data_IF_788625560263
#
_entry.id   IF_788625560263
#
_cell.length_a   1.000
_cell.length_b   1.000
_cell.length_c   1.000
_cell.angle_alpha   90.00
_cell.angle_beta   90.00
_cell.angle_gamma   90.00
#
_symmetry.space_group_name_H-M   'P 1'
#
loop_
_entity.id
_entity.type
_entity.pdbx_description
1 polymer ?
#
# COMPACT_ATOMS: atom_id res chain seq x y z
N UNK A 1 29.36 67.76 12.28
CA UNK A 1 28.04 67.53 11.66
C UNK A 1 27.80 65.70 11.75
N UNK A 2 27.06 65.43 12.64
CA UNK A 2 26.68 63.86 12.38
C UNK A 2 25.78 63.81 12.04
N UNK A 3 26.39 62.44 10.71
CA UNK A 3 24.73 62.28 9.79
C UNK A 3 25.50 60.26 10.24
N UNK A 4 24.41 60.44 11.38
CA UNK A 4 23.80 59.03 11.80
C UNK A 4 23.12 58.20 10.34
N UNK A 5 23.63 57.21 9.98
CA UNK A 5 23.09 56.36 9.39
C UNK A 5 22.59 54.90 10.28
N UNK A 6 21.35 54.69 9.75
CA UNK A 6 20.55 53.54 10.57
C UNK A 6 20.68 52.65 9.97
N UNK A 7 21.26 51.37 10.56
CA UNK A 7 21.49 50.34 10.34
C UNK A 7 19.86 49.58 10.50
N UNK A 8 19.47 49.53 9.54
CA UNK A 8 18.06 48.40 9.57
C UNK A 8 18.57 47.03 9.80
N UNK A 9 18.44 46.34 10.85
CA UNK A 9 18.71 44.96 10.60
C UNK A 9 17.78 44.31 10.44
N UNK A 10 17.92 44.48 8.98
CA UNK A 10 17.20 42.85 8.38
C UNK A 10 16.80 42.07 9.13
N UNK A 11 15.33 41.17 9.69
CA UNK A 11 15.53 40.20 10.04
C UNK A 11 15.03 39.37 9.16
N UNK A 12 16.56 38.52 9.21
CA UNK A 12 16.73 37.29 8.46
C UNK A 12 15.85 36.04 9.00
N UNK A 13 14.44 36.03 8.84
CA UNK A 13 13.53 34.99 8.89
C UNK A 13 13.77 33.90 8.09
N UNK A 14 14.61 33.17 8.97
CA UNK A 14 14.66 31.32 8.70
C UNK A 14 13.64 30.82 9.24
N UNK A 15 13.05 30.58 7.46
CA UNK A 15 12.43 29.85 7.47
C UNK A 15 12.81 28.39 8.04
N UNK A 16 11.98 28.19 9.02
CA UNK A 16 12.57 26.86 9.86
C UNK A 16 11.81 25.93 8.48
N UNK A 17 12.69 25.08 7.81
CA UNK A 17 12.34 23.77 6.86
C UNK A 17 12.06 22.98 7.33
N UNK A 18 11.18 22.38 7.32
CA UNK A 18 9.96 21.29 7.84
C UNK A 18 11.09 20.43 7.63
N UNK A 19 11.37 19.14 8.32
CA UNK A 19 12.35 18.13 8.15
C UNK A 19 11.36 17.79 6.95
N UNK A 20 12.05 17.16 5.80
CA UNK A 20 11.40 16.46 5.08
C UNK A 20 11.21 15.11 5.35
N UNK A 21 10.17 14.69 4.96
CA UNK A 21 9.53 13.22 5.85
C UNK A 21 9.50 12.27 4.30
N UNK A 22 9.32 11.19 4.74
CA UNK A 22 9.48 10.11 3.70
C UNK A 22 8.12 9.94 2.47
N UNK A 23 7.31 10.46 2.79
CA UNK A 23 6.34 10.49 1.91
C UNK A 23 6.93 11.68 0.63
N UNK A 24 7.45 12.91 1.25
CA UNK A 24 7.97 13.84 0.65
C UNK A 24 8.95 13.43 -0.49
N UNK A 25 10.28 12.88 -0.06
CA UNK A 25 10.80 11.85 -0.75
C UNK A 25 10.55 11.21 -1.77
N UNK A 26 9.42 10.15 -1.63
CA UNK A 26 8.44 9.21 -2.54
C UNK A 26 8.33 10.34 -3.53
N UNK A 27 7.37 11.72 -2.78
CA UNK A 27 6.65 11.96 -3.73
C UNK A 27 8.04 12.66 -4.94
N UNK A 28 8.75 13.55 -4.72
CA UNK A 28 9.81 13.94 -5.78
C UNK A 28 10.60 12.91 -6.45
N UNK A 29 10.85 11.73 -5.82
CA UNK A 29 11.65 10.89 -6.77
C UNK A 29 10.65 9.74 -7.77
N UNK A 30 9.02 10.27 -7.53
CA UNK A 30 8.07 9.94 -8.54
C UNK A 30 8.17 10.64 -9.35
N UNK A 31 8.17 12.58 -9.20
CA UNK A 31 7.71 13.46 -9.50
C UNK A 31 9.21 13.46 -11.02
N UNK A 32 10.28 13.21 -10.67
CA UNK A 32 11.72 12.95 -10.88
C UNK A 32 12.29 11.96 -11.86
N UNK A 33 11.73 10.80 -11.87
CA UNK A 33 11.54 9.69 -12.07
C UNK A 33 12.61 9.30 -11.85
N UNK A 34 13.11 9.09 -10.53
CA UNK A 34 14.49 8.54 -10.27
C UNK A 34 14.49 7.38 -10.54
N UNK A 35 15.99 6.62 -10.93
CA UNK A 35 15.82 5.41 -10.83
C UNK A 35 17.17 5.42 -9.65
N UNK A 36 16.87 4.03 -8.99
CA UNK A 36 17.77 3.90 -7.90
C UNK A 36 17.43 3.86 -6.65
N UNK A 37 16.14 5.26 -6.21
CA UNK A 37 15.87 5.60 -4.73
C UNK A 37 15.53 4.82 -4.26
N UNK A 38 14.44 5.56 -3.13
CA UNK A 38 13.50 4.55 -2.38
C UNK A 38 12.01 4.48 -3.21
N UNK A 39 11.40 5.50 -3.76
CA UNK A 39 10.32 5.14 -4.62
C UNK A 39 10.72 3.87 -5.27
N UNK A 40 11.64 3.94 -6.45
CA UNK A 40 12.01 2.65 -7.19
C UNK A 40 12.14 1.46 -6.41
N UNK A 41 12.81 1.57 -5.77
CA UNK A 41 13.01 0.18 -4.31
C UNK A 41 11.70 -0.27 -4.22
N UNK A 42 10.73 0.68 -3.41
CA UNK A 42 9.50 0.38 -2.82
C UNK A 42 8.15 -0.15 -4.13
N UNK A 43 8.00 0.41 -5.40
CA UNK A 43 7.65 -0.15 -7.09
C UNK A 43 7.62 -1.47 -6.53
N UNK A 44 9.33 -1.68 -6.89
CA UNK A 44 9.56 -3.40 -7.28
C UNK A 44 8.74 -4.19 -5.88
N UNK A 45 9.38 -4.05 -4.62
CA UNK A 45 9.96 -5.02 -3.27
C UNK A 45 8.27 -4.90 -3.11
N UNK A 46 7.30 -3.62 -3.32
CA UNK A 46 6.39 -4.10 -2.62
C UNK A 46 5.03 -4.66 -3.57
N UNK A 47 5.37 -4.40 -5.14
CA UNK A 47 4.67 -4.77 -6.19
C UNK A 47 5.00 -6.84 -6.19
N UNK A 48 6.24 -6.65 -6.41
CA UNK A 48 6.63 -8.11 -6.35
C UNK A 48 6.16 -9.36 -5.33
N UNK A 49 6.15 -8.63 -3.82
CA UNK A 49 6.18 -9.30 -2.30
C UNK A 49 4.21 -9.90 -2.79
N UNK A 50 3.99 -8.26 -2.60
CA UNK A 50 2.52 -8.38 -2.51
C UNK A 50 1.49 -9.28 -3.42
N UNK A 51 1.90 -9.35 -5.20
CA UNK A 51 1.86 -10.58 -5.90
C UNK A 51 1.96 -11.61 -5.80
N UNK A 52 3.07 -11.98 -5.07
CA UNK A 52 3.73 -12.99 -4.92
C UNK A 52 2.81 -14.00 -4.19
N UNK A 53 2.66 -13.23 -2.70
CA UNK A 53 1.56 -13.73 -1.67
C UNK A 53 0.22 -13.87 -2.31
N UNK A 54 0.32 -13.72 -3.60
CA UNK A 54 -1.77 -13.92 -4.23
C UNK A 54 -1.19 -14.81 -5.12
N UNK A 55 0.27 -15.58 -5.64
CA UNK A 55 0.09 -16.84 -6.26
C UNK A 55 0.53 -16.34 -7.89
N UNK A 56 0.99 -15.27 -7.97
CA UNK A 56 1.64 -14.58 -9.45
C UNK A 56 3.14 -15.41 -9.21
N UNK A 57 3.05 -16.19 -10.31
CA UNK A 57 4.65 -16.65 -10.77
C UNK A 57 5.79 -15.87 -11.33
N UNK A 58 5.21 -14.55 -11.12
CA UNK A 58 6.51 -13.74 -11.93
C UNK A 58 7.76 -14.16 -10.85
N UNK A 59 9.05 -13.98 -11.71
CA UNK A 59 9.81 -13.63 -10.86
C UNK A 59 10.34 -11.96 -10.25
N UNK A 60 11.13 -11.57 -9.19
CA UNK A 60 11.55 -10.99 -8.91
C UNK A 60 11.91 -9.63 -10.33
N UNK A 61 12.96 -10.33 -10.93
CA UNK A 61 13.76 -9.83 -12.13
C UNK A 61 12.69 -9.42 -13.12
N UNK A 62 11.89 -10.20 -13.01
CA UNK A 62 10.13 -9.59 -14.15
C UNK A 62 9.81 -8.73 -13.96
N UNK A 63 9.87 -9.11 -11.85
CA UNK A 63 8.91 -7.59 -12.10
C UNK A 63 9.82 -6.47 -12.23
N UNK A 64 11.22 -6.60 -11.73
CA UNK A 64 11.94 -5.03 -11.92
C UNK A 64 11.94 -4.82 -13.57
N UNK A 65 11.86 -5.52 -14.64
CA UNK A 65 12.39 -5.03 -15.69
C UNK A 65 10.80 -5.12 -16.72
N UNK A 66 9.91 -5.36 -15.70
CA UNK A 66 7.77 -4.56 -16.12
C UNK A 66 8.25 -3.22 -15.38
N UNK A 67 8.74 -2.99 -14.57
CA UNK A 67 8.99 -1.52 -13.89
C UNK A 67 9.51 -0.49 -14.82
N UNK A 68 11.36 -1.21 -14.84
CA UNK A 68 12.54 -0.06 -15.23
C UNK A 68 12.37 -0.13 -16.89
N UNK A 69 11.96 -1.05 -17.67
CA UNK A 69 11.75 -1.43 -19.03
C UNK A 69 10.52 -1.23 -19.65
N UNK A 70 9.49 -1.87 -19.23
CA UNK A 70 7.86 -2.16 -20.16
C UNK A 70 8.10 -3.35 -20.84
N UNK A 71 9.34 -4.42 -20.20
CA UNK A 71 9.79 -5.85 -20.41
C UNK A 71 9.49 -6.34 -19.89
N UNK A 72 9.64 -7.87 -20.73
CA UNK A 72 9.20 -9.00 -19.84
C UNK A 72 10.47 -10.16 -20.72
N UNK A 73 11.26 -10.47 -19.71
CA UNK A 73 11.87 -12.12 -20.06
C UNK A 73 11.47 -13.33 -19.97
N UNK A 74 11.31 -13.82 -20.97
CA UNK A 74 10.65 -15.01 -20.74
C UNK A 74 11.68 -16.38 -21.43
N UNK A 75 12.25 -17.29 -19.98
CA UNK A 75 12.69 -18.22 -20.18
C UNK A 75 12.19 -19.83 -20.17
N UNK A 76 11.18 -19.77 -21.37
CA UNK A 76 10.77 -21.45 -21.55
C UNK A 76 9.35 -21.52 -20.98
N UNK A 77 9.37 -21.10 -20.26
CA UNK A 77 8.31 -20.79 -19.14
C UNK A 77 6.60 -20.31 -19.96
N UNK A 78 5.38 -20.61 -19.87
CA UNK A 78 4.72 -20.14 -19.70
C UNK A 78 4.10 -19.32 -18.73
N UNK A 79 4.03 -17.90 -18.95
CA UNK A 79 3.59 -16.54 -17.94
C UNK A 79 1.93 -16.57 -18.07
N UNK A 80 1.35 -16.27 -17.24
CA UNK A 80 0.17 -15.70 -16.77
C UNK A 80 0.04 -14.48 -17.59
N UNK A 81 -0.93 -14.36 -18.26
CA UNK A 81 -0.84 -12.77 -19.26
C UNK A 81 -1.25 -11.85 -17.99
N UNK A 82 -2.68 -12.37 -17.07
CA UNK A 82 -2.99 -11.66 -15.91
C UNK A 82 -2.26 -11.42 -14.99
N UNK A 83 -0.95 -12.06 -14.76
CA UNK A 83 -0.19 -11.55 -13.79
C UNK A 83 0.84 -10.76 -14.17
N UNK A 84 1.29 -10.44 -14.86
CA UNK A 84 1.71 -9.73 -16.17
C UNK A 84 0.67 -7.77 -16.02
N UNK A 85 -0.57 -8.12 -16.18
CA UNK A 85 -1.27 -6.61 -16.28
C UNK A 85 -1.31 -6.72 -14.68
N UNK A 86 -1.48 -7.30 -13.67
CA UNK A 86 -1.65 -7.04 -12.65
C UNK A 86 -0.35 -6.42 -11.97
N UNK A 87 0.33 -6.94 -12.21
CA UNK A 87 2.01 -6.14 -11.90
C UNK A 87 2.24 -4.85 -12.30
N UNK A 88 1.76 -4.77 -13.83
CA UNK A 88 2.02 -3.77 -14.34
C UNK A 88 0.66 -2.28 -13.92
N UNK A 89 -0.30 -2.77 -13.13
CA UNK A 89 -1.52 -2.34 -12.84
C UNK A 89 -1.08 -1.83 -11.01
N UNK A 90 -0.40 -2.96 -10.56
CA UNK A 90 -0.07 -2.55 -9.00
C UNK A 90 0.85 -1.35 -8.74
N UNK A 91 1.69 -1.50 -9.87
CA UNK A 91 2.56 -0.24 -9.80
C UNK A 91 1.92 1.33 -9.90
N UNK A 92 0.98 1.05 -10.73
CA UNK A 92 -0.52 2.55 -10.66
C UNK A 92 -1.19 2.50 -9.39
N UNK A 93 -1.59 1.37 -8.71
CA UNK A 93 -1.95 1.80 -7.42
C UNK A 93 -0.95 2.25 -6.26
N UNK A 94 0.34 2.09 -6.42
CA UNK A 94 1.50 2.76 -5.32
C UNK A 94 1.41 3.69 -6.10
N UNK A 95 1.51 4.69 -7.37
CA UNK A 95 1.53 6.02 -7.43
C UNK A 95 0.26 6.71 -7.11
N UNK A 96 -1.06 6.08 -6.95
CA UNK A 96 -2.01 6.41 -6.49
C UNK A 96 -2.05 6.56 -5.06
N UNK A 97 -1.59 5.84 -4.09
CA UNK A 97 -1.16 5.86 -2.94
C UNK A 97 -0.27 6.67 -2.39
N UNK A 98 0.59 7.06 -3.28
CA UNK A 98 1.29 7.88 -2.87
C UNK A 98 1.11 9.66 -3.26
N UNK A 99 0.21 9.42 -3.96
CA UNK A 99 -0.25 11.18 -4.66
C UNK A 99 -1.69 11.24 -3.76
N UNK A 100 -2.51 10.52 -2.84
CA UNK A 100 -3.12 10.76 -2.25
C UNK A 100 -2.63 10.15 -0.96
N UNK A 101 -1.50 10.11 -0.41
CA UNK A 101 -1.28 9.82 0.82
C UNK A 101 -1.94 10.17 2.00
N UNK A 102 -2.19 11.33 2.02
CA UNK A 102 -2.52 12.23 2.76
C UNK A 102 -4.44 12.68 3.21
N UNK A 103 -4.87 11.97 1.97
CA UNK A 103 -6.42 12.28 1.75
C UNK A 103 -7.03 11.41 3.03
N UNK A 104 -8.27 11.73 3.23
CA UNK A 104 -9.37 10.99 3.80
C UNK A 104 -9.71 9.08 3.32
N UNK A 105 -9.26 8.05 4.14
CA UNK A 105 -9.81 7.07 3.22
C UNK A 105 -11.55 6.69 3.30
N UNK A 106 -11.65 6.97 1.68
CA UNK A 106 -13.17 6.84 1.25
C UNK A 106 -13.47 5.55 0.76
N UNK A 107 -14.28 4.82 0.92
CA UNK A 107 -15.08 3.87 0.10
C UNK A 107 -14.89 3.95 -1.88
N UNK A 108 -14.97 5.15 -2.28
CA UNK A 108 -14.80 5.55 -3.70
C UNK A 108 -13.33 5.45 -3.42
N UNK A 109 -12.47 5.51 -2.88
CA UNK A 109 -10.69 5.52 -2.69
C UNK A 109 -10.38 3.92 -3.22
N UNK A 110 -11.05 3.36 -2.24
CA UNK A 110 -10.91 1.61 -1.88
C UNK A 110 -11.21 0.84 -3.42
N UNK A 111 -12.15 1.44 -3.79
CA UNK A 111 -13.17 1.28 -5.06
C UNK A 111 -12.15 1.12 -6.13
N UNK A 112 -11.94 2.37 -6.40
CA UNK A 112 -10.80 3.03 -7.27
C UNK A 112 -9.65 2.18 -7.69
N UNK A 113 -8.65 2.51 -5.98
CA UNK A 113 -7.23 0.80 -6.24
C UNK A 113 -7.72 -0.45 -6.77
N UNK A 114 -9.19 -0.57 -6.57
CA UNK A 114 -9.39 -2.32 -7.15
C UNK A 114 -9.52 -2.08 -8.36
N UNK A 115 -10.27 -0.88 -9.26
CA UNK A 115 -10.39 -0.93 -10.49
C UNK A 115 -9.26 -0.61 -11.27
N UNK A 116 -8.14 -0.51 -10.36
CA UNK A 116 -7.20 -0.04 -11.44
C UNK A 116 -5.85 -1.67 -11.24
N UNK A 117 -6.52 -1.83 -10.29
CA UNK A 117 -5.64 -3.25 -10.47
C UNK A 117 -6.30 -4.67 -11.00
N UNK A 118 -7.88 -4.44 -11.13
CA UNK A 118 -8.07 -5.53 -11.91
C UNK A 118 -7.88 -4.98 -13.52
N UNK A 119 -8.18 -3.61 -13.67
CA UNK A 119 -8.14 -3.45 -15.30
C UNK A 119 -7.32 -4.00 -16.31
N UNK A 120 -8.24 -4.57 -17.07
CA UNK A 120 -7.74 -4.80 -18.25
C UNK A 120 -7.33 -7.03 -17.95
N UNK A 121 -7.28 -7.42 -17.25
CA UNK A 121 -7.72 -8.49 -16.70
C UNK A 121 -8.35 -9.71 -17.22
N UNK A 122 -8.08 -10.71 -17.65
CA UNK A 122 -9.16 -11.81 -17.95
C UNK A 122 -10.85 -11.43 -17.28
N UNK A 123 -10.89 -11.40 -15.72
CA UNK A 123 -11.62 -11.45 -15.03
C UNK A 123 -12.20 -10.43 -15.20
N UNK A 124 -11.83 -9.03 -16.09
CA UNK A 124 -12.22 -7.97 -16.37
C UNK A 124 -13.71 -7.65 -17.35
N UNK A 125 -13.40 -9.11 -18.03
CA UNK A 125 -14.60 -9.03 -18.80
C UNK A 125 -15.87 -10.11 -18.61
N UNK A 126 -15.54 -10.42 -16.91
CA UNK A 126 -16.74 -11.26 -16.56
C UNK A 126 -17.82 -9.93 -15.60
N UNK A 127 -18.83 -10.74 -16.01
CA UNK A 127 -20.07 -9.29 -15.69
C UNK A 127 -20.28 -9.62 -14.25
N UNK A 128 -20.39 -10.87 -13.91
CA UNK A 128 -20.17 -11.32 -12.53
C UNK A 128 -19.28 -10.70 -11.40
N UNK A 129 -17.77 -10.53 -11.65
CA UNK A 129 -16.91 -9.89 -11.41
C UNK A 129 -16.45 -8.67 -10.62
N UNK A 130 -17.57 -8.08 -11.31
CA UNK A 130 -17.23 -6.40 -10.88
C UNK A 130 -16.87 -5.08 -10.18
N UNK A 131 -15.48 -5.19 -11.55
CA UNK A 131 -14.13 -4.60 -11.08
C UNK A 131 -14.31 -3.21 -10.90
N UNK A 132 -13.54 -2.76 -9.47
CA UNK A 132 -13.82 -1.49 -8.96
C UNK A 132 -15.18 -1.40 -8.30
N UNK A 133 -15.97 -2.67 -8.14
CA UNK A 133 -17.01 -2.69 -7.07
C UNK A 133 -17.18 -3.69 -6.39
N UNK A 134 -17.83 -3.77 -5.30
CA UNK A 134 -18.63 -5.30 -4.33
C UNK A 134 -18.86 -6.31 -5.27
N UNK A 135 -17.97 -7.24 -4.65
CA UNK A 135 -18.43 -8.74 -4.69
C UNK A 135 -19.64 -8.88 -4.99
N UNK A 136 -20.33 -9.49 -5.89
CA UNK A 136 -21.76 -10.03 -6.89
C UNK A 136 -21.56 -11.25 -5.91
N UNK A 137 -20.78 -12.60 -5.41
CA UNK A 137 -20.52 -13.82 -5.32
C UNK A 137 -20.00 -13.98 -4.01
N UNK A 138 -20.99 -15.22 -2.88
CA UNK A 138 -20.10 -15.12 -1.95
C UNK A 138 -18.48 -15.57 -2.34
N UNK A 139 -17.88 -15.55 -1.36
CA UNK A 139 -16.51 -15.81 -1.38
C UNK A 139 -16.15 -16.40 -0.08
N UNK A 140 -14.79 -17.33 0.58
CA UNK A 140 -13.81 -17.66 1.50
C UNK A 140 -12.44 -17.02 1.13
N UNK A 141 -12.09 -16.79 2.79
CA UNK A 141 -10.52 -16.37 3.13
C UNK A 141 -10.35 -17.62 3.71
N UNK A 142 -8.83 -18.35 3.37
CA UNK A 142 -8.24 -19.43 4.06
C UNK A 142 -9.27 -20.91 4.80
N UNK A 143 -10.93 -20.68 4.19
CA UNK A 143 -11.46 -21.32 4.80
C UNK A 143 -12.33 -20.81 5.69
N UNK A 144 -12.33 -19.97 6.25
CA UNK A 144 -13.38 -18.75 6.71
C UNK A 144 -14.30 -18.17 5.30
N UNK A 145 -15.07 -18.18 6.53
CA UNK A 145 -16.67 -17.30 5.09
C UNK A 145 -16.59 -15.89 5.58
N UNK A 146 -16.58 -15.45 4.26
CA UNK A 146 -16.46 -13.92 4.59
C UNK A 146 -17.97 -12.98 4.74
N UNK A 147 -18.27 -11.36 5.03
CA UNK A 147 -19.25 -11.26 4.55
C UNK A 147 -20.03 -11.23 3.61
N UNK A 148 -21.24 -11.54 3.32
CA UNK A 148 -22.25 -11.86 2.35
C UNK A 148 -22.21 -11.04 1.29
N UNK A 149 -22.30 -10.91 0.03
CA UNK A 149 -22.89 -9.86 -1.08
C UNK A 149 -23.36 -8.39 -0.66
N UNK A 150 -24.34 -9.07 0.17
CA UNK A 150 -25.89 -7.77 0.59
C UNK A 150 -25.09 -7.26 1.93
N UNK A 151 -24.01 -7.84 2.66
CA UNK A 151 -23.91 -7.45 3.74
C UNK A 151 -22.82 -6.01 3.44
N UNK A 152 -21.71 -6.11 2.32
CA UNK A 152 -20.21 -5.68 2.44
C UNK A 152 -20.23 -4.23 2.49
N UNK A 153 -21.72 -3.52 2.08
CA UNK A 153 -21.57 -2.44 1.82
C UNK A 153 -22.06 -1.67 2.98
N UNK A 154 -22.93 -2.37 3.98
CA UNK A 154 -23.12 -1.87 5.55
C UNK A 154 -21.78 -1.89 6.13
N UNK A 155 -20.80 -3.28 5.95
CA UNK A 155 -19.97 -3.82 6.87
C UNK A 155 -19.23 -2.63 6.55
N UNK A 156 -18.72 -2.28 5.16
CA UNK A 156 -17.48 -1.15 4.54
C UNK A 156 -17.80 0.39 5.21
N UNK A 157 -19.09 0.51 5.31
CA UNK A 157 -19.38 2.13 5.82
C UNK A 157 -19.23 1.78 7.43
N UNK A 158 -19.72 1.14 8.20
CA UNK A 158 -19.31 1.24 9.54
C UNK A 158 -17.83 1.20 9.79
N UNK A 159 -17.32 0.07 9.08
CA UNK A 159 -15.52 0.09 9.07
C UNK A 159 -14.76 1.18 8.70
N UNK A 160 -15.27 1.94 7.89
CA UNK A 160 -14.89 3.39 7.30
C UNK A 160 -15.49 4.64 8.37
N UNK A 161 -16.55 4.59 9.04
CA UNK A 161 -17.15 5.11 9.85
C UNK A 161 -15.67 5.20 10.96
N UNK A 162 -15.73 4.45 11.51
CA UNK A 162 -15.42 3.48 12.88
C UNK A 162 -14.03 4.36 12.63
N UNK A 163 -13.08 3.96 11.64
CA UNK A 163 -11.79 4.45 11.18
C UNK A 163 -11.39 5.64 11.40
N UNK A 164 -12.57 6.21 10.77
CA UNK A 164 -12.70 8.06 10.56
C UNK A 164 -12.83 8.51 11.19
N UNK A 165 -13.36 7.96 12.58
CA UNK A 165 -13.57 8.62 13.85
C UNK A 165 -12.94 9.26 14.72
N UNK A 166 -11.47 8.62 14.43
CA UNK A 166 -10.43 8.80 15.36
C UNK A 166 -9.58 9.60 14.38
N UNK A 167 -8.81 10.65 14.93
CA UNK A 167 -8.40 11.92 14.40
C UNK A 167 -6.87 11.34 13.82
N UNK A 168 -6.14 11.08 15.49
CA UNK A 168 -4.37 10.57 15.17
C UNK A 168 -4.76 8.45 15.35
N UNK A 169 -3.69 8.64 14.49
CA UNK A 169 -4.15 6.81 14.31
C UNK A 169 -2.38 6.24 14.63
N UNK A 170 -2.69 4.90 15.32
CA UNK A 170 -1.47 4.60 15.73
C UNK A 170 -1.18 3.03 14.42
N UNK A 171 -0.39 2.29 14.59
CA UNK A 171 0.10 1.48 14.19
C UNK A 171 -1.17 -0.13 14.46
N UNK A 172 -1.45 0.07 15.99
CA UNK A 172 -2.54 -0.79 16.10
C UNK A 172 -3.59 -0.80 15.22
N UNK A 173 -4.17 0.42 15.34
CA UNK A 173 -5.15 1.15 14.55
C UNK A 173 -5.51 1.11 13.10
N UNK A 174 -4.62 1.03 12.44
CA UNK A 174 -4.12 0.60 10.90
C UNK A 174 -3.90 -0.54 11.02
N UNK A 175 -3.63 -1.53 11.65
CA UNK A 175 -3.71 -3.33 11.90
C UNK A 175 -5.06 -3.35 11.75
N UNK A 176 -5.88 -2.80 13.01
CA UNK A 176 -7.31 -3.40 13.46
C UNK A 176 -7.99 -3.47 11.95
N UNK A 177 -7.70 -1.85 11.61
CA UNK A 177 -8.73 -1.31 9.89
C UNK A 177 -8.35 -2.90 9.02
N UNK A 178 -7.51 -2.94 9.07
CA UNK A 178 -6.61 -3.67 7.94
C UNK A 178 -7.50 -5.54 8.14
N UNK A 179 -7.09 -6.11 9.29
CA UNK A 179 -8.16 -7.15 9.59
C UNK A 179 -9.03 -7.29 9.49
N UNK A 180 -10.11 -6.12 9.67
CA UNK A 180 -11.35 -6.42 9.77
C UNK A 180 -12.06 -5.78 7.78
N UNK A 181 -10.98 -4.72 7.13
CA UNK A 181 -11.09 -4.89 5.57
C UNK A 181 -10.94 -6.78 5.33
N UNK A 182 -9.99 -7.11 5.41
CA UNK A 182 -9.66 -8.84 4.99
C UNK A 182 -10.86 -9.85 5.23
N UNK A 183 -11.36 -9.64 6.35
CA UNK A 183 -12.53 -10.61 7.03
C UNK A 183 -13.64 -10.08 6.41
N UNK A 184 -14.14 -8.81 6.52
CA UNK A 184 -15.03 -8.24 5.54
C UNK A 184 -15.04 -9.07 3.96
N UNK A 185 -13.48 -9.02 3.41
CA UNK A 185 -13.34 -9.87 2.18
C UNK A 185 -14.35 -8.54 0.87
N UNK A 186 -14.03 -7.28 0.58
CA UNK A 186 -15.24 -6.50 0.04
C UNK A 186 -15.41 -6.87 -1.63
N UNK A 187 -14.65 -7.29 -2.36
CA UNK A 187 -14.18 -7.69 -3.60
C UNK A 187 -14.09 -9.20 -4.25
N UNK A 188 -14.28 -9.58 -4.91
CA UNK A 188 -14.30 -11.12 -5.59
C UNK A 188 -13.00 -11.32 -5.45
N UNK A 189 -12.19 -10.86 -6.21
CA UNK A 189 -10.23 -11.02 -5.44
C UNK A 189 -9.66 -9.88 -5.44
N UNK A 190 -8.38 -9.67 -5.45
CA UNK A 190 -7.35 -8.63 -5.23
C UNK A 190 -7.81 -8.32 -3.68
N UNK A 191 -8.66 -8.77 -2.87
CA UNK A 191 -8.82 -7.79 -1.67
C UNK A 191 -7.19 -7.98 -0.53
N UNK A 192 -6.22 -8.92 -0.70
CA UNK A 192 -5.20 -8.93 0.20
C UNK A 192 -4.33 -8.07 -0.95
N UNK A 193 -4.37 -7.46 -1.85
CA UNK A 193 -3.58 -6.59 -2.49
C UNK A 193 -3.58 -5.12 -2.41
N UNK A 194 -5.06 -4.72 -2.28
CA UNK A 194 -6.09 -3.45 -1.64
C UNK A 194 -5.92 -3.32 -0.85
N UNK A 195 -5.87 -4.17 0.49
CA UNK A 195 -5.66 -4.19 1.91
C UNK A 195 -3.92 -3.60 2.26
N UNK A 196 -2.89 -4.08 1.67
CA UNK A 196 -1.78 -3.68 1.70
C UNK A 196 -1.78 -2.57 1.11
N UNK A 197 -2.13 -2.18 0.03
CA UNK A 197 -1.53 -0.78 -0.55
C UNK A 197 -2.59 0.21 0.42
N UNK A 198 -3.39 -0.23 0.95
CA UNK A 198 -4.49 0.96 1.71
C UNK A 198 -3.34 0.77 3.33
N UNK A 199 -2.77 -0.14 3.89
CA UNK A 199 -2.30 -0.05 5.22
C UNK A 199 -0.38 0.67 4.76
N UNK A 200 0.00 0.39 3.47
CA UNK A 200 0.81 1.31 3.37
C UNK A 200 0.73 2.69 3.58
N UNK A 201 -0.19 3.02 2.68
CA UNK A 201 -1.09 4.47 2.36
C UNK A 201 -0.93 5.16 3.80
N UNK A 202 -1.73 4.48 4.44
CA UNK A 202 -2.13 4.92 5.71
C UNK A 202 -1.16 4.71 6.81
N UNK A 203 0.22 4.36 7.37
CA UNK A 203 1.13 4.54 7.38
C UNK A 203 1.86 6.09 6.95
N UNK A 204 2.03 5.87 5.72
CA UNK A 204 2.60 7.38 5.40
C UNK A 204 1.87 8.37 5.84
N UNK A 205 0.55 8.30 5.46
CA UNK A 205 -0.41 9.47 6.60
C UNK A 205 0.01 9.85 7.53
N UNK A 206 0.03 8.78 8.53
CA UNK A 206 0.20 9.34 9.70
C UNK A 206 1.86 9.26 10.54
N UNK A 207 2.05 8.85 9.57
CA UNK A 207 3.74 9.43 9.36
C UNK A 207 4.42 8.13 10.62
N UNK A 208 4.18 7.18 10.19
CA UNK A 208 4.47 5.67 11.01
C UNK A 208 5.34 5.11 9.64
N UNK A 209 6.33 4.64 9.97
CA UNK A 209 7.20 4.03 8.86
C UNK A 209 6.55 2.78 8.41
N UNK A 210 6.43 2.43 7.21
CA UNK A 210 5.39 1.40 6.22
C UNK A 210 6.61 0.65 6.32
N UNK A 211 5.66 -0.25 5.58
CA UNK A 211 6.79 -2.01 5.83
C UNK A 211 5.75 -2.55 4.49
N UNK A 212 6.47 -3.58 4.30
CA UNK A 212 6.30 -4.78 2.95
C UNK A 212 6.19 -6.16 3.97
N UNK A 213 5.54 -6.79 3.29
CA UNK A 213 5.47 -8.44 4.24
C UNK A 213 5.84 -9.14 3.05
N UNK A 214 7.23 -9.42 2.96
CA UNK A 214 8.42 -10.29 2.60
C UNK A 214 7.62 -11.85 2.56
N UNK A 215 7.99 -12.33 1.49
CA UNK A 215 7.43 -14.28 1.42
C UNK A 215 8.02 -15.03 2.43
N UNK A 216 8.78 -14.81 2.96
CA UNK A 216 9.51 -15.27 4.26
C UNK A 216 8.46 -15.26 5.66
N UNK A 217 7.85 -14.07 5.42
CA UNK A 217 7.03 -13.90 6.45
C UNK A 217 5.86 -13.84 6.44
N UNK A 218 5.06 -14.31 5.46
CA UNK A 218 3.45 -14.40 4.64
C UNK A 218 2.75 -15.50 5.85
N UNK A 219 3.32 -16.25 6.13
CA UNK A 219 2.70 -17.55 7.19
C UNK A 219 2.55 -17.09 8.47
N UNK A 220 3.31 -16.39 9.01
CA UNK A 220 3.19 -15.52 10.45
C UNK A 220 2.21 -13.90 10.14
N UNK A 221 2.31 -13.56 9.02
CA UNK A 221 1.26 -12.64 8.63
C UNK A 221 0.00 -13.45 8.45
N UNK A 222 -0.49 -14.64 8.07
CA UNK A 222 -1.80 -14.64 7.92
C UNK A 222 -2.30 -15.45 9.37
N UNK A 223 -1.26 -15.69 9.85
CA UNK A 223 -1.43 -16.60 11.20
C UNK A 223 -1.71 -15.23 12.33
N UNK A 224 -1.02 -14.25 11.84
CA UNK A 224 -1.33 -12.82 12.97
C UNK A 224 -3.00 -12.20 12.60
N UNK A 225 -3.49 -12.68 11.06
CA UNK A 225 -4.68 -11.87 10.41
C UNK A 225 -5.59 -12.96 11.34
N UNK A 226 -5.61 -14.18 11.28
CA UNK A 226 -6.60 -15.31 12.14
C UNK A 226 -6.81 -15.01 13.28
N UNK A 227 -5.76 -14.62 14.08
CA UNK A 227 -5.19 -14.66 15.50
C UNK A 227 -5.58 -13.42 16.30
N UNK A 228 -6.03 -12.25 15.59
CA UNK A 228 -5.84 -10.90 15.69
C UNK A 228 -7.23 -10.56 16.78
N UNK A 229 -8.22 -11.27 17.49
CA UNK A 229 -8.90 -11.16 18.34
C UNK A 229 -8.72 -12.22 19.58
N UNK A 230 -7.45 -12.78 19.20
CA UNK A 230 -7.33 -13.52 20.46
C UNK A 230 -5.88 -12.72 21.13
N UNK A 231 -4.79 -12.67 19.76
CA UNK A 231 -3.13 -12.37 20.11
C UNK A 231 -3.27 -11.56 19.01
N UNK A 232 -3.33 -10.41 19.31
CA UNK A 232 -2.90 -9.06 18.20
C UNK A 232 -1.21 -9.06 18.47
N UNK A 233 -0.66 -9.45 19.18
CA UNK A 233 0.85 -10.10 19.15
C UNK A 233 1.43 -10.24 17.82
N UNK A 234 0.74 -11.27 17.79
CA UNK A 234 1.81 -12.34 16.18
C UNK A 234 1.89 -11.65 14.87
N UNK A 235 0.26 -10.19 14.68
CA UNK A 235 0.31 -9.34 12.97
C UNK A 235 1.38 -8.82 13.56
N UNK A 236 1.80 -7.54 15.15
CA UNK A 236 2.06 -6.76 14.97
C UNK A 236 3.89 -6.74 15.08
N UNK A 237 4.44 -7.82 15.65
CA UNK A 237 5.44 -8.34 15.53
C UNK A 237 6.08 -8.43 14.27
N UNK A 238 5.12 -9.44 13.38
CA UNK A 238 5.33 -9.63 12.20
C UNK A 238 5.32 -8.46 11.15
N UNK A 239 4.91 -7.06 11.34
CA UNK A 239 4.37 -5.87 11.09
C UNK A 239 5.69 -5.33 11.41
N UNK A 240 6.29 -5.37 12.73
CA UNK A 240 7.18 -4.65 13.02
C UNK A 240 8.85 -5.57 12.41
N UNK A 241 8.59 -6.42 12.01
CA UNK A 241 9.94 -7.13 11.61
C UNK A 241 10.28 -6.40 10.36
N UNK A 242 8.77 -6.42 9.35
CA UNK A 242 8.87 -6.14 8.51
C UNK A 242 9.02 -4.58 8.01
N UNK A 243 8.64 -3.97 9.22
CA UNK A 243 9.02 -2.07 9.01
C UNK A 243 10.76 -2.32 9.38
N UNK A 244 11.33 -2.92 10.35
CA UNK A 244 12.50 -2.81 10.75
C UNK A 244 12.69 -3.03 9.41
N UNK A 245 13.09 -4.24 8.39
CA UNK A 245 13.46 -4.51 7.19
C UNK A 245 13.65 -2.95 6.17
N UNK A 246 12.30 -2.22 6.53
CA UNK A 246 11.86 -1.20 5.26
C UNK A 246 12.88 0.35 6.24
N UNK A 247 12.91 0.45 7.08
CA UNK A 247 13.64 0.99 7.84
C UNK A 247 15.44 0.99 7.34
N UNK A 248 15.79 -0.33 7.11
CA UNK A 248 17.09 -0.53 6.85
C UNK A 248 17.43 0.17 5.39
N UNK A 249 16.37 -0.05 4.92
CA UNK A 249 16.43 1.24 3.35
C UNK A 249 16.10 2.22 3.51
N UNK A 250 15.64 2.51 4.39
CA UNK A 250 15.76 4.30 4.47
C UNK A 250 17.10 4.51 5.13
N UNK A 251 17.32 3.88 6.03
CA UNK A 251 19.45 4.03 6.29
C UNK A 251 19.97 4.42 5.43
N UNK A 252 20.06 2.47 4.51
CA UNK A 252 20.73 2.60 2.97
C UNK A 252 20.38 4.21 2.38
N UNK A 253 19.70 4.55 1.82
CA UNK A 253 19.08 5.88 1.11
C UNK A 253 19.31 7.19 2.27
N UNK A 254 19.56 7.37 3.49
CA UNK A 254 20.04 8.40 4.43
C UNK A 254 18.66 9.33 4.38
N UNK A 255 17.43 8.28 4.61
CA UNK A 255 16.05 9.10 4.69
C UNK A 255 15.65 9.21 5.87
N UNK A 256 15.99 10.41 6.75
CA UNK A 256 15.28 9.97 7.75
C UNK A 256 13.48 9.58 8.55
N UNK A 257 12.92 9.24 9.37
CA UNK A 257 11.92 8.50 9.78
C UNK A 257 11.45 9.05 10.85
#
# INVERSE_FOLDING_TARGET
>A
RDLRMSRGLGDVYKRQEQPVTLLDVLQDEKANRYAGGIYHKTQIELTYNSNHMEGSRLTHDQTRYIFETNTIGIEKEVLNVDDVIETANHFRCIDSIIDCAKTTLTEKFIKELHLILKNGTSDSRKEWFAVGNYKKLPNEVGGMETALPEEVAGEMKKLLAAYNSKEEKSLEDILDFHVKFERIHPFQDGNGRVGRLILFKECLKYHIVPFIIEDDLKLFYYRGLKEWNNEKGYLTDTCLTAQDRYKAYLDYFRIAY
#
